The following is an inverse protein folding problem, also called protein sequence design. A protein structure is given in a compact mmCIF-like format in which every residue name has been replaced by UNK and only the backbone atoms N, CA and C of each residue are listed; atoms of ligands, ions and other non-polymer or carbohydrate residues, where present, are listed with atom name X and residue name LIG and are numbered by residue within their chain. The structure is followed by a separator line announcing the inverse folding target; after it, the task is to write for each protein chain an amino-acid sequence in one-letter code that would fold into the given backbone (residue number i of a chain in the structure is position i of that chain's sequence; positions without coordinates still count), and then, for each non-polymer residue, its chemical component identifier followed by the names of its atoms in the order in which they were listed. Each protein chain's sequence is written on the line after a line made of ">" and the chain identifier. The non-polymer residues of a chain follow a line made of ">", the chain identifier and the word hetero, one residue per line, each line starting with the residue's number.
data_IF_083561429419
#
_entry.id   IF_083561429419
#
_cell.length_a   1.000
_cell.length_b   1.000
_cell.length_c   1.000
_cell.angle_alpha   90.00
_cell.angle_beta   90.00
_cell.angle_gamma   90.00
#
_symmetry.space_group_name_H-M   'P 1'
#
loop_
_entity.id
_entity.type
_entity.pdbx_description
1 polymer ?
#
# COMPACT_ATOMS: atom_id res chain seq x y z
N UNK A 1 18.69 -16.56 1.96
CA UNK A 1 17.52 -17.49 2.91
C UNK A 1 16.97 -16.34 3.53
N UNK A 2 15.80 -16.01 2.79
CA UNK A 2 14.49 -14.52 3.11
C UNK A 2 14.40 -14.47 4.49
N UNK A 3 13.26 -13.82 4.78
CA UNK A 3 12.33 -13.93 6.26
C UNK A 3 11.26 -15.42 6.08
N UNK A 4 11.90 -16.48 5.46
CA UNK A 4 10.61 -16.99 5.72
C UNK A 4 10.75 -18.63 7.16
N UNK A 5 12.25 -17.89 7.26
CA UNK A 5 12.22 -18.85 8.62
C UNK A 5 11.46 -18.39 10.23
N UNK A 6 11.29 -16.76 10.37
CA UNK A 6 10.30 -16.50 11.01
C UNK A 6 9.37 -17.03 11.16
N UNK A 7 8.38 -17.19 9.62
CA UNK A 7 7.17 -18.11 9.49
C UNK A 7 6.87 -19.41 10.35
N UNK A 8 8.31 -19.94 9.87
CA UNK A 8 8.15 -21.26 10.86
C UNK A 8 8.31 -21.65 12.20
N UNK A 9 9.47 -20.79 12.76
CA UNK A 9 9.17 -20.73 14.13
C UNK A 9 8.21 -20.24 15.01
N UNK A 10 7.56 -19.12 14.08
CA UNK A 10 6.35 -18.55 14.86
C UNK A 10 5.26 -19.29 14.61
N UNK A 11 5.24 -20.33 13.66
CA UNK A 11 3.90 -21.42 13.60
C UNK A 11 4.07 -22.30 14.31
N UNK A 12 5.61 -23.04 14.80
CA UNK A 12 5.63 -23.89 15.78
C UNK A 12 5.06 -23.59 17.12
N UNK A 13 5.32 -22.12 17.50
CA UNK A 13 5.36 -21.48 18.81
C UNK A 13 4.00 -21.44 19.15
N UNK A 14 2.87 -21.02 18.12
CA UNK A 14 1.84 -21.17 17.96
C UNK A 14 1.24 -22.79 17.80
N UNK A 15 1.97 -23.68 17.80
CA UNK A 15 1.50 -25.28 17.59
C UNK A 15 1.79 -25.70 18.84
N UNK A 16 2.60 -25.52 19.50
CA UNK A 16 2.94 -25.45 21.13
C UNK A 16 2.15 -25.09 21.88
N UNK A 17 2.09 -23.36 21.91
CA UNK A 17 0.95 -23.37 22.87
C UNK A 17 -0.37 -23.37 22.74
N UNK A 18 -0.89 -23.92 21.48
CA UNK A 18 -2.39 -24.57 21.25
C UNK A 18 -2.66 -25.94 21.97
N UNK A 19 -1.48 -26.87 21.77
CA UNK A 19 -1.19 -28.07 22.42
C UNK A 19 -0.79 -27.74 23.91
N UNK A 20 -0.74 -26.75 24.62
CA UNK A 20 -0.37 -26.70 25.98
C UNK A 20 -1.92 -25.88 26.56
N UNK A 21 -2.62 -25.56 26.02
CA UNK A 21 -3.82 -24.81 26.26
C UNK A 21 -3.18 -23.16 26.49
N UNK A 22 -2.25 -23.13 25.95
CA UNK A 22 -1.66 -20.91 25.89
C UNK A 22 -2.79 -20.19 25.28
N UNK A 23 -3.91 -20.08 25.18
CA UNK A 23 -4.35 -19.56 24.34
C UNK A 23 -4.14 -18.06 24.31
N UNK A 24 -4.08 -17.04 25.19
CA UNK A 24 -3.78 -15.80 25.01
C UNK A 24 -2.35 -15.73 24.45
N UNK A 25 -1.13 -17.49 24.71
CA UNK A 25 0.01 -16.94 23.79
C UNK A 25 -0.23 -17.44 22.62
N UNK A 26 -1.19 -18.06 22.02
CA UNK A 26 -1.29 -18.75 20.96
C UNK A 26 -1.87 -17.12 19.89
N UNK A 27 -2.83 -16.97 20.47
CA UNK A 27 -3.43 -15.40 20.11
C UNK A 27 -2.36 -14.34 19.81
N UNK A 28 -1.29 -13.65 20.70
CA UNK A 28 -0.50 -13.04 20.61
C UNK A 28 0.51 -13.76 18.93
N UNK A 29 0.36 -15.02 19.19
CA UNK A 29 1.89 -15.43 18.33
C UNK A 29 1.54 -14.84 16.64
N UNK A 30 -0.67 -15.25 16.47
CA UNK A 30 -0.72 -15.23 15.32
C UNK A 30 -0.79 -13.39 15.19
N UNK A 31 -1.15 -12.81 15.90
CA UNK A 31 -0.81 -11.07 15.76
C UNK A 31 0.05 -10.56 15.29
N UNK A 32 1.48 -11.23 15.76
CA UNK A 32 2.84 -11.25 15.86
C UNK A 32 3.21 -11.77 14.23
N UNK A 33 2.69 -12.60 13.36
CA UNK A 33 2.99 -13.69 12.49
C UNK A 33 2.13 -12.35 11.26
N UNK A 34 1.03 -12.18 11.83
CA UNK A 34 1.00 -11.24 10.99
C UNK A 34 1.24 -9.42 10.59
N UNK A 35 1.77 -9.28 11.86
CA UNK A 35 2.31 -8.42 11.92
C UNK A 35 4.23 -8.42 10.99
N UNK A 36 5.26 -9.52 11.21
CA UNK A 36 5.71 -9.61 10.62
C UNK A 36 5.87 -10.08 9.11
N UNK A 37 4.96 -10.28 8.75
CA UNK A 37 4.25 -10.46 7.22
C UNK A 37 3.75 -9.06 6.81
N UNK A 38 3.60 -7.97 7.15
CA UNK A 38 3.39 -6.79 6.66
C UNK A 38 4.75 -5.97 6.66
N UNK A 39 5.83 -6.01 8.13
CA UNK A 39 6.98 -5.46 8.08
C UNK A 39 7.66 -6.16 7.12
N UNK A 40 8.16 -7.30 6.77
CA UNK A 40 8.77 -7.63 5.42
C UNK A 40 8.56 -7.31 4.26
N UNK A 41 7.14 -7.32 3.70
CA UNK A 41 6.30 -7.24 2.70
C UNK A 41 6.59 -5.72 2.44
N UNK A 42 6.80 -4.42 3.76
CA UNK A 42 7.42 -3.51 3.56
C UNK A 42 8.97 -2.88 3.00
N UNK A 43 9.73 -3.83 3.62
CA UNK A 43 10.78 -4.02 4.11
C UNK A 43 11.52 -4.04 2.67
N UNK A 44 10.75 -5.00 1.84
CA UNK A 44 11.22 -5.99 0.73
C UNK A 44 10.77 -4.82 -0.59
N UNK A 45 10.20 -4.00 -0.56
CA UNK A 45 9.38 -3.07 -1.50
C UNK A 45 9.06 -3.38 -2.53
N UNK A 46 8.31 -2.09 -3.54
CA UNK A 46 8.54 -2.48 -4.64
C UNK A 46 9.49 -2.38 -5.97
N UNK A 47 11.14 -2.46 -5.08
CA UNK A 47 11.85 -1.73 -5.66
C UNK A 47 13.30 -2.12 -5.40
N UNK A 48 13.50 -3.62 -5.51
CA UNK A 48 14.30 -4.49 -4.63
C UNK A 48 14.84 -5.31 -6.20
N UNK A 49 14.36 -5.24 -7.05
CA UNK A 49 14.82 -6.03 -8.57
C UNK A 49 14.79 -4.90 -9.61
N UNK A 50 15.14 -3.92 -9.89
CA UNK A 50 15.12 -2.58 -11.39
C UNK A 50 16.29 -2.33 -11.49
N UNK A 51 17.38 -2.92 -12.12
CA UNK A 51 18.22 -2.08 -12.81
C UNK A 51 17.54 -1.57 -14.22
N UNK A 52 17.00 -0.45 -13.76
CA UNK A 52 16.67 0.16 -15.39
C UNK A 52 17.40 1.29 -15.44
N UNK A 53 18.96 1.15 -15.53
CA UNK A 53 19.80 1.84 -16.49
C UNK A 53 19.51 1.81 -17.86
N UNK A 54 18.18 2.66 -18.05
CA UNK A 54 17.57 2.88 -19.24
C UNK A 54 16.84 4.69 -19.86
N UNK A 55 17.96 5.24 -20.07
CA UNK A 55 17.29 6.70 -19.97
C UNK A 55 16.32 6.66 -20.87
N UNK A 56 14.93 7.31 -21.31
CA UNK A 56 14.53 8.21 -22.33
C UNK A 56 14.19 9.32 -21.95
N UNK A 57 15.00 10.20 -22.75
CA UNK A 57 14.63 11.71 -22.78
C UNK A 57 13.83 11.69 -23.83
N UNK A 58 12.85 11.50 -23.57
CA UNK A 58 11.64 12.18 -24.99
C UNK A 58 11.37 13.48 -24.40
N UNK A 59 12.27 14.19 -24.52
CA UNK A 59 10.72 15.71 -24.68
C UNK A 59 10.19 15.57 -25.80
N UNK A 60 9.12 15.68 -25.52
CA UNK A 60 7.78 16.18 -26.55
C UNK A 60 7.43 17.30 -26.30
N UNK A 61 8.11 18.73 -27.06
CA UNK A 61 7.61 20.13 -27.38
C UNK A 61 6.52 19.29 -28.29
N UNK A 62 5.66 20.05 -28.39
CA UNK A 62 4.00 20.28 -29.10
C UNK A 62 3.81 21.09 -28.86
N UNK A 63 3.93 22.39 -29.85
CA UNK A 63 3.24 23.72 -29.21
C UNK A 63 1.81 23.82 -29.59
N UNK A 64 1.44 24.94 -28.94
CA UNK A 64 0.60 26.13 -29.42
C UNK A 64 -0.89 25.27 -30.13
N UNK A 65 -1.76 25.57 -29.50
CA UNK A 65 -3.47 26.03 -29.69
C UNK A 65 -4.39 26.79 -29.39
N UNK A 66 -4.49 28.03 -29.55
CA UNK A 66 -5.17 28.94 -28.94
C UNK A 66 -6.53 28.98 -28.79
N UNK A 67 -7.30 29.95 -27.28
CA UNK A 67 -8.57 29.63 -27.50
C UNK A 67 -8.76 30.75 -26.26
N UNK A 68 -9.09 32.08 -26.22
CA UNK A 68 -9.90 32.85 -25.14
C UNK A 68 -10.38 32.31 -24.22
N UNK A 69 -10.43 33.11 -22.65
CA UNK A 69 -11.96 32.93 -21.96
C UNK A 69 -12.39 33.78 -21.88
N UNK A 70 -14.02 33.95 -21.21
CA UNK A 70 -14.93 33.43 -20.62
C UNK A 70 -16.13 33.05 -21.01
N UNK A 71 -17.44 33.46 -20.29
CA UNK A 71 -17.31 33.85 -18.71
C UNK A 71 -17.95 32.79 -17.97
N UNK A 72 -18.00 33.34 -16.62
CA UNK A 72 -18.40 32.82 -15.43
C UNK A 72 -20.11 32.22 -15.17
N UNK A 73 -20.16 31.49 -14.66
CA UNK A 73 -21.39 30.63 -15.03
C UNK A 73 -21.77 30.28 -13.05
N UNK A 74 -22.65 31.14 -12.59
CA UNK A 74 -23.09 31.46 -11.39
C UNK A 74 -24.87 31.79 -11.04
N UNK A 75 -25.22 29.96 -10.49
CA UNK A 75 -26.33 29.98 -10.46
C UNK A 75 -27.35 30.82 -9.98
N UNK A 76 -28.41 31.07 -10.94
CA UNK A 76 -29.67 31.96 -10.59
C UNK A 76 -30.22 31.03 -9.17
N UNK A 77 -30.83 31.28 -8.33
CA UNK A 77 -31.25 31.25 -6.78
C UNK A 77 -32.71 31.09 -7.13
N UNK A 78 -33.60 29.86 -6.31
CA UNK A 78 -34.90 29.49 -6.72
C UNK A 78 -35.93 30.69 -6.26
N UNK A 79 -37.28 30.84 -6.94
CA UNK A 79 -38.50 32.32 -6.17
C UNK A 79 -38.78 31.90 -5.06
N UNK A 80 -38.82 32.78 -4.40
CA UNK A 80 -39.65 32.47 -2.98
C UNK A 80 -41.15 32.60 -3.16
N UNK A 81 -42.29 31.71 -2.96
CA UNK A 81 -43.86 32.00 -3.16
C UNK A 81 -44.14 33.37 -2.23
N UNK A 82 -45.04 34.31 -2.38
CA UNK A 82 -45.89 35.40 -1.63
C UNK A 82 -46.68 35.52 -2.54
#
# INVERSE_FOLDING_TARGET
>A
MGHDWVFEVLTDMKSYARRHGFDDLAARLEETEHAARRDISRADGPGSDTGSDGGSDTGSDTGSDGGSPPPTGLPQRPARGG
#
